data_IF_887060459109
#
_entry.id   IF_887060459109
#
_cell.length_a   1.000
_cell.length_b   1.000
_cell.length_c   1.000
_cell.angle_alpha   90.00
_cell.angle_beta   90.00
_cell.angle_gamma   90.00
#
_symmetry.space_group_name_H-M   'P 1'
#
loop_
_entity.id
_entity.type
_entity.pdbx_description
1 polymer ?
#
# COMPACT_ATOMS: atom_id res chain seq x y z
N UNK A 1 -2.00 -44.78 -28.73
CA UNK A 1 -2.97 -43.95 -27.38
C UNK A 1 -3.21 -42.82 -28.58
N UNK A 2 -4.66 -42.55 -28.49
CA UNK A 2 -5.20 -41.82 -29.04
C UNK A 2 -5.61 -40.01 -28.69
N UNK A 3 -5.58 -39.51 -29.63
CA UNK A 3 -5.54 -38.03 -29.35
C UNK A 3 -6.33 -37.62 -28.37
N UNK A 4 -7.59 -38.22 -28.25
CA UNK A 4 -8.47 -37.77 -26.82
C UNK A 4 -7.56 -37.94 -25.30
N UNK A 5 -6.77 -39.06 -25.33
CA UNK A 5 -5.91 -39.26 -24.01
C UNK A 5 -4.97 -38.07 -23.44
N UNK A 6 -4.55 -37.59 -24.89
CA UNK A 6 -4.05 -36.22 -25.05
C UNK A 6 -4.03 -35.23 -23.89
N UNK A 7 -5.64 -34.80 -24.78
CA UNK A 7 -6.70 -34.03 -24.48
C UNK A 7 -7.14 -33.65 -23.46
N UNK A 8 -7.47 -35.14 -22.56
CA UNK A 8 -8.13 -35.51 -21.50
C UNK A 8 -7.01 -35.37 -20.43
N UNK A 9 -5.50 -35.62 -20.14
CA UNK A 9 -4.73 -35.53 -19.99
C UNK A 9 -4.15 -33.84 -19.92
N UNK A 10 -4.25 -33.13 -20.94
CA UNK A 10 -3.92 -31.45 -20.72
C UNK A 10 -5.40 -30.64 -20.10
N UNK A 11 -6.13 -31.31 -20.29
CA UNK A 11 -7.47 -30.21 -19.54
C UNK A 11 -7.24 -30.84 -17.97
N UNK A 12 -7.27 -32.18 -17.77
CA UNK A 12 -6.61 -33.01 -16.57
C UNK A 12 -5.19 -31.87 -15.53
N UNK A 13 -4.73 -31.81 -16.72
CA UNK A 13 -3.25 -30.76 -15.63
C UNK A 13 -3.82 -29.80 -15.94
N UNK A 14 -4.57 -28.48 -16.80
CA UNK A 14 -5.37 -27.39 -16.49
C UNK A 14 -6.20 -27.28 -15.56
N UNK A 15 -6.90 -28.21 -15.01
CA UNK A 15 -7.73 -28.70 -13.49
C UNK A 15 -6.99 -29.42 -12.28
N UNK A 16 -5.40 -29.52 -12.77
CA UNK A 16 -4.69 -29.62 -11.25
C UNK A 16 -3.58 -28.93 -10.87
N UNK A 17 -3.78 -27.45 -11.31
CA UNK A 17 -3.34 -26.37 -11.31
C UNK A 17 -4.80 -25.37 -10.91
N UNK A 18 -5.77 -26.02 -9.95
CA UNK A 18 -6.05 -25.06 -9.51
C UNK A 18 -5.56 -24.30 -8.43
N UNK A 19 -4.55 -23.40 -8.68
CA UNK A 19 -4.22 -22.58 -7.83
C UNK A 19 -5.56 -22.06 -7.04
N UNK A 20 -5.38 -22.16 -5.51
CA UNK A 20 -6.72 -21.98 -4.46
C UNK A 20 -6.66 -19.98 -4.74
N UNK A 21 -7.78 -19.94 -5.48
CA UNK A 21 -8.21 -18.53 -5.18
C UNK A 21 -7.47 -18.13 -4.11
N UNK A 22 -7.03 -17.35 -4.26
CA UNK A 22 -6.49 -16.83 -2.35
C UNK A 22 -8.11 -15.57 -2.45
N UNK A 23 -8.19 -15.81 -0.55
CA UNK A 23 -9.63 -15.44 -0.59
C UNK A 23 -9.67 -13.97 -0.78
N UNK A 24 -10.66 -13.56 -0.49
CA UNK A 24 -11.07 -11.68 -0.25
C UNK A 24 -12.08 -11.36 0.70
N UNK A 25 -11.40 -11.65 1.52
CA UNK A 25 -12.59 -12.17 2.87
C UNK A 25 -13.04 -10.83 3.49
N UNK A 26 -12.15 -9.45 3.26
CA UNK A 26 -12.55 -8.02 3.93
C UNK A 26 -12.98 -7.09 2.93
N UNK A 27 -12.79 -7.66 1.88
CA UNK A 27 -12.98 -6.63 0.67
C UNK A 27 -14.07 -5.70 0.58
N UNK A 28 -15.25 -6.07 0.77
CA UNK A 28 -16.17 -5.63 0.67
C UNK A 28 -16.45 -4.50 2.09
N UNK A 29 -16.12 -5.04 3.34
CA UNK A 29 -15.67 -3.95 4.47
C UNK A 29 -14.54 -3.07 3.79
N UNK A 30 -13.69 -3.44 3.17
CA UNK A 30 -12.80 -2.27 3.11
C UNK A 30 -13.15 -0.86 2.10
N UNK A 31 -13.55 -1.59 1.45
CA UNK A 31 -14.25 -1.02 0.62
C UNK A 31 -15.29 0.05 0.83
N UNK A 32 -16.38 -0.53 1.69
CA UNK A 32 -17.07 0.66 2.26
C UNK A 32 -16.20 1.61 2.87
N UNK A 33 -15.40 1.25 3.92
CA UNK A 33 -14.73 1.65 5.01
C UNK A 33 -13.69 3.24 4.48
N UNK A 34 -13.46 2.55 3.64
CA UNK A 34 -12.96 3.85 2.33
C UNK A 34 -13.66 4.88 1.74
N UNK A 35 -14.54 4.11 1.49
CA UNK A 35 -16.16 5.05 0.69
C UNK A 35 -16.46 5.90 1.96
N UNK A 36 -16.75 5.45 2.84
CA UNK A 36 -17.11 6.49 3.72
C UNK A 36 -16.05 7.55 4.31
N UNK A 37 -14.97 7.11 4.42
CA UNK A 37 -13.63 8.14 4.73
C UNK A 37 -13.88 9.36 3.82
N UNK A 38 -13.96 8.78 2.85
CA UNK A 38 -13.51 9.90 1.30
C UNK A 38 -14.71 9.90 0.63
N UNK A 39 -15.37 10.07 0.67
CA UNK A 39 -17.05 10.26 0.13
C UNK A 39 -16.95 9.85 -1.00
N UNK A 40 -16.54 8.73 -1.36
CA UNK A 40 -15.89 8.06 -2.73
C UNK A 40 -17.61 8.04 -3.72
N UNK A 41 -17.50 8.21 -5.09
CA UNK A 41 -18.88 7.74 -5.14
C UNK A 41 -18.47 6.69 -6.44
N UNK A 42 -19.36 5.49 -6.86
CA UNK A 42 -18.95 4.59 -7.16
C UNK A 42 -18.40 5.00 -8.90
N UNK A 43 -19.15 5.78 -9.43
CA UNK A 43 -18.28 5.82 -10.74
C UNK A 43 -16.93 6.33 -10.55
N UNK A 44 -16.03 6.87 -9.61
CA UNK A 44 -15.19 7.01 -9.49
C UNK A 44 -14.35 6.06 -8.85
N UNK A 45 -14.29 4.92 -9.00
CA UNK A 45 -13.77 4.03 -8.10
C UNK A 45 -13.43 2.99 -9.51
N UNK A 46 -12.22 2.41 -9.37
CA UNK A 46 -11.66 1.64 -10.26
C UNK A 46 -10.82 0.73 -9.62
N UNK A 47 -11.26 -0.61 -9.59
CA UNK A 47 -10.05 -2.00 -9.22
C UNK A 47 -8.99 -2.51 -10.54
N UNK A 48 -7.35 -2.49 -9.87
CA UNK A 48 -6.70 -3.11 -10.73
C UNK A 48 -6.15 -4.09 -10.12
N UNK A 49 -7.10 -5.60 -10.59
CA UNK A 49 -6.69 -7.30 -9.85
C UNK A 49 -5.68 -7.56 -10.19
N UNK A 50 -5.18 -7.97 -9.13
CA UNK A 50 -3.99 -9.42 -9.12
C UNK A 50 -3.87 -10.09 -10.61
N UNK A 51 -3.21 -10.42 -11.39
CA UNK A 51 -3.37 -11.36 -12.50
C UNK A 51 -3.19 -13.16 -11.88
N UNK A 52 -1.81 -12.73 -10.92
CA UNK A 52 -1.29 -13.99 -10.21
C UNK A 52 -0.85 -13.75 -9.10
N UNK A 53 -1.52 -14.46 -8.43
CA UNK A 53 -1.29 -14.75 -6.32
C UNK A 53 -0.13 -16.38 -6.40
N UNK A 54 0.77 -15.96 -5.55
CA UNK A 54 1.47 -17.39 -4.71
C UNK A 54 0.50 -17.73 -3.66
N UNK A 55 0.26 -16.33 -2.46
CA UNK A 55 -0.31 -16.44 -1.25
C UNK A 55 -1.67 -15.71 -1.02
N UNK A 56 -0.89 -14.03 -1.68
CA UNK A 56 -2.94 -13.59 -1.16
C UNK A 56 -2.76 -12.80 -2.71
N UNK A 57 -3.78 -12.18 -2.64
CA UNK A 57 -4.73 -11.62 -3.47
C UNK A 57 -4.49 -9.76 -3.50
N UNK A 58 -3.77 -9.42 -4.18
CA UNK A 58 -3.68 -7.98 -3.68
C UNK A 58 -4.24 -7.35 -4.80
N UNK A 59 -4.92 -6.38 -4.85
CA UNK A 59 -5.91 -5.45 -5.34
C UNK A 59 -5.37 -4.30 -5.20
N UNK A 60 -5.83 -3.54 -6.59
CA UNK A 60 -5.55 -1.99 -5.71
C UNK A 60 -6.76 -1.22 -6.76
N UNK A 61 -7.30 -0.50 -5.48
CA UNK A 61 -8.54 0.00 -5.86
C UNK A 61 -8.07 1.52 -5.86
N UNK A 62 -8.28 2.52 -6.88
CA UNK A 62 -8.25 3.49 -6.89
C UNK A 62 -9.32 4.48 -7.06
N UNK A 63 -9.26 5.67 -6.76
CA UNK A 63 -10.42 6.38 -6.56
C UNK A 63 -10.18 7.62 -7.15
N UNK A 64 -10.80 8.23 -8.14
CA UNK A 64 -10.74 9.61 -9.34
C UNK A 64 -10.84 10.69 -8.50
N UNK A 65 -9.55 11.80 -8.21
CA UNK A 65 -10.02 12.97 -8.03
C UNK A 65 -11.12 13.57 -8.48
N UNK A 66 -11.61 13.98 -7.45
CA UNK A 66 -13.19 15.55 -7.23
C UNK A 66 -12.91 16.73 -6.77
N UNK A 67 -14.08 17.66 -6.90
CA UNK A 67 -13.24 18.91 -6.34
C UNK A 67 -12.89 19.70 -4.79
N UNK A 68 -13.44 18.49 -4.06
CA UNK A 68 -13.23 18.51 -2.67
C UNK A 68 -11.76 17.72 -2.05
N UNK A 69 -11.44 16.42 -3.18
CA UNK A 69 -10.38 15.69 -3.12
C UNK A 69 -9.38 15.67 -4.10
N UNK A 70 -8.41 16.67 -4.33
CA UNK A 70 -8.09 16.93 -5.59
C UNK A 70 -6.79 15.91 -6.11
N UNK A 71 -7.34 15.19 -5.50
CA UNK A 71 -5.82 13.65 -5.65
C UNK A 71 -6.64 12.59 -5.79
N UNK A 72 -5.84 11.31 -6.26
CA UNK A 72 -6.64 9.82 -6.11
C UNK A 72 -6.23 9.35 -4.95
N UNK A 73 -7.05 8.47 -4.32
CA UNK A 73 -6.67 7.04 -3.03
C UNK A 73 -6.32 6.06 -3.71
N UNK A 74 -5.66 5.92 -3.59
CA UNK A 74 -5.16 4.35 -3.65
C UNK A 74 -4.73 3.65 -2.58
N UNK A 75 -5.71 2.11 -2.59
CA UNK A 75 -5.68 1.11 -1.52
C UNK A 75 -5.29 0.06 -1.70
N UNK A 76 -5.07 -1.09 -0.72
CA UNK A 76 -5.30 -2.30 -0.93
C UNK A 76 -6.33 -3.46 -0.61
N UNK A 77 -6.79 -4.34 -1.12
CA UNK A 77 -7.32 -5.43 -0.40
C UNK A 77 -6.79 -6.43 -0.84
N UNK A 78 -6.56 -7.31 0.52
CA UNK A 78 -6.51 -8.69 0.41
C UNK A 78 -4.53 -8.68 1.27
N UNK A 79 -4.27 -7.88 1.39
CA UNK A 79 -2.70 -8.12 2.28
C UNK A 79 -3.77 -8.80 3.59
N UNK A 80 -4.97 -8.17 4.28
CA UNK A 80 -5.19 -8.21 5.10
C UNK A 80 -6.06 -10.02 5.24
N UNK A 81 -6.00 -10.65 4.28
CA UNK A 81 -6.44 -11.46 4.30
C UNK A 81 -6.25 -13.00 5.28
N UNK A 82 -5.26 -12.68 5.02
CA UNK A 82 -4.47 -13.57 6.05
C UNK A 82 -3.52 -12.77 7.34
N UNK A 83 -3.41 -13.54 8.20
CA UNK A 83 -2.51 -12.55 9.03
C UNK A 83 -1.03 -12.59 8.92
N UNK A 84 -0.66 -11.46 9.18
CA UNK A 84 0.89 -11.42 9.02
C UNK A 84 1.87 -12.40 9.72
N UNK A 85 3.10 -12.47 9.91
CA UNK A 85 3.84 -13.08 10.81
C UNK A 85 4.65 -12.51 12.02
N UNK A 86 4.00 -12.28 13.01
CA UNK A 86 4.79 -11.58 14.11
C UNK A 86 5.31 -12.65 14.99
N UNK A 87 6.14 -12.03 15.93
CA UNK A 87 7.39 -12.68 16.50
C UNK A 87 6.38 -13.57 17.36
N UNK A 88 6.15 -14.86 18.30
CA UNK A 88 5.69 -15.37 19.37
C UNK A 88 6.18 -14.75 20.51
N UNK A 89 6.78 -13.44 20.69
CA UNK A 89 7.20 -12.89 21.78
C UNK A 89 6.57 -11.76 21.64
N UNK A 90 6.12 -11.42 21.05
CA UNK A 90 4.98 -10.31 20.72
C UNK A 90 3.43 -11.05 21.89
N UNK A 91 2.95 -9.67 22.71
CA UNK A 91 1.81 -10.14 23.28
C UNK A 91 0.42 -10.51 22.67
N UNK A 92 0.31 -11.63 23.01
CA UNK A 92 -1.22 -11.78 22.07
C UNK A 92 -2.07 -10.95 21.32
N UNK A 93 -2.60 -9.88 22.72
CA UNK A 93 -3.27 -8.68 22.45
C UNK A 93 -2.82 -8.03 21.68
N UNK A 94 -1.40 -7.86 21.65
CA UNK A 94 -0.84 -6.65 20.86
C UNK A 94 -0.97 -7.79 18.83
N UNK A 95 -0.71 -8.79 18.78
CA UNK A 95 -0.82 -9.47 17.97
C UNK A 95 -2.15 -9.17 16.90
N UNK A 96 -3.20 -9.54 18.04
CA UNK A 96 -4.38 -9.41 17.40
C UNK A 96 -4.82 -8.48 16.94
N UNK A 97 -4.38 -7.31 17.51
CA UNK A 97 -4.90 -6.16 16.35
C UNK A 97 -3.47 -5.34 15.63
N UNK A 98 -2.52 -6.10 15.74
CA UNK A 98 -1.68 -5.42 14.35
C UNK A 98 -1.47 -6.84 13.63
N UNK A 99 -1.83 -8.20 13.41
CA UNK A 99 -1.23 -8.60 12.66
C UNK A 99 -1.97 -8.76 11.28
N UNK A 100 -3.37 -7.53 10.86
CA UNK A 100 -3.87 -7.32 9.51
C UNK A 100 -3.41 -5.93 9.29
N UNK A 101 -3.44 -5.69 7.97
CA UNK A 101 -3.39 -4.08 7.42
C UNK A 101 -3.58 -4.29 6.03
N UNK A 102 -3.82 -3.08 5.73
CA UNK A 102 -3.92 -2.48 3.75
C UNK A 102 -2.97 -1.17 3.81
N UNK A 103 -2.82 -1.19 2.49
CA UNK A 103 -1.95 -0.02 2.46
C UNK A 103 -2.60 0.86 1.38
N UNK A 104 -2.64 2.38 1.85
CA UNK A 104 -3.06 3.27 0.94
C UNK A 104 -1.99 4.17 0.55
N UNK A 105 -2.04 5.21 -0.26
CA UNK A 105 -1.28 5.87 -0.93
C UNK A 105 -2.44 6.81 -1.52
N UNK A 106 -1.86 8.55 -1.35
CA UNK A 106 -2.45 9.35 -1.99
C UNK A 106 -1.73 10.05 -3.60
N UNK A 107 -2.43 10.09 -4.29
CA UNK A 107 -1.42 10.02 -5.95
C UNK A 107 -1.90 11.13 -6.36
N UNK A 108 -0.93 12.37 -7.30
CA UNK A 108 -2.03 13.65 -7.09
C UNK A 108 -2.59 13.87 -8.51
N UNK A 109 -3.86 14.94 -9.04
CA UNK A 109 -4.25 14.38 -9.93
C UNK A 109 -4.69 14.21 -10.87
N UNK A 110 -3.22 14.65 -11.46
CA UNK A 110 -2.91 14.35 -13.30
C UNK A 110 -1.81 12.95 -13.61
N UNK A 111 -1.93 12.18 -12.26
CA UNK A 111 -1.24 10.80 -12.10
C UNK A 111 -1.92 10.16 -13.51
N UNK A 112 -1.87 9.05 -14.47
CA UNK A 112 -1.96 8.37 -15.29
C UNK A 112 -2.40 7.26 -14.37
N UNK A 113 -3.17 7.06 -14.43
CA UNK A 113 -3.93 5.25 -14.00
C UNK A 113 -4.84 4.16 -15.16
N UNK A 114 -5.00 4.87 -15.76
CA UNK A 114 -5.20 4.22 -16.98
C UNK A 114 -3.80 4.11 -18.36
N UNK A 115 -3.40 2.44 -18.90
CA UNK A 115 -2.80 2.37 -19.74
C UNK A 115 -2.77 1.16 -20.55
N UNK A 116 -4.20 1.34 -20.43
CA UNK A 116 -4.35 0.08 -21.77
C UNK A 116 -4.34 1.30 -23.59
N UNK A 117 -4.56 2.31 -22.92
CA UNK A 117 -4.14 3.59 -24.88
C UNK A 117 -2.93 3.97 -24.75
N UNK A 118 -2.06 3.97 -23.64
CA UNK A 118 -0.82 4.94 -23.28
C UNK A 118 0.39 3.97 -23.66
N UNK A 119 1.28 4.81 -23.93
CA UNK A 119 2.58 4.20 -24.44
C UNK A 119 3.83 3.56 -23.10
N UNK A 120 4.14 2.55 -23.74
CA UNK A 120 5.40 1.86 -22.64
C UNK A 120 5.50 2.69 -21.31
N UNK A 121 6.32 3.80 -21.94
CA UNK A 121 7.13 5.07 -21.75
C UNK A 121 5.99 5.51 -20.47
N UNK A 122 5.02 5.73 -20.92
CA UNK A 122 3.45 6.24 -19.10
C UNK A 122 3.23 5.33 -18.54
N UNK A 123 3.33 4.22 -19.25
CA UNK A 123 3.51 2.98 -18.35
C UNK A 123 4.26 3.15 -17.00
N UNK A 124 5.64 2.73 -17.95
CA UNK A 124 6.90 2.91 -17.05
C UNK A 124 6.98 3.64 -16.25
N UNK A 125 6.42 5.02 -16.20
CA UNK A 125 6.40 6.54 -15.33
C UNK A 125 5.95 6.45 -14.29
N UNK A 126 4.63 5.91 -14.60
CA UNK A 126 3.51 6.25 -13.64
C UNK A 126 2.91 4.79 -12.94
N UNK A 127 3.89 3.44 -13.39
CA UNK A 127 3.47 2.27 -13.17
C UNK A 127 4.56 1.79 -11.88
N UNK A 128 5.46 2.53 -11.06
CA UNK A 128 6.51 2.26 -10.48
C UNK A 128 6.02 1.88 -8.57
N UNK A 129 4.81 3.27 -8.78
CA UNK A 129 3.93 3.00 -7.34
C UNK A 129 3.12 1.95 -7.39
N UNK A 130 2.96 1.93 -7.88
CA UNK A 130 1.32 0.67 -7.87
C UNK A 130 2.39 -0.82 -7.90
N UNK A 131 3.18 -1.08 -8.40
CA UNK A 131 4.09 -2.05 -8.28
C UNK A 131 4.64 -2.26 -6.71
N UNK A 132 5.34 -0.79 -6.35
CA UNK A 132 5.77 -0.69 -5.40
C UNK A 132 5.02 -0.99 -4.01
N UNK A 133 3.89 -0.64 -4.11
CA UNK A 133 2.93 -0.97 -2.81
C UNK A 133 2.68 -2.40 -3.43
N UNK A 134 1.89 -2.93 -4.06
CA UNK A 134 2.20 -4.38 -4.23
C UNK A 134 3.22 -5.34 -4.13
N UNK A 135 4.24 -4.62 -4.18
CA UNK A 135 5.21 -5.50 -3.29
C UNK A 135 5.47 -5.78 -1.73
N UNK A 136 4.84 -4.58 -1.48
CA UNK A 136 4.89 -4.25 0.15
C UNK A 136 3.92 -5.15 0.45
N UNK A 137 2.83 -5.07 0.28
CA UNK A 137 1.29 -5.88 0.83
C UNK A 137 1.59 -6.76 0.43
N UNK A 138 2.20 -7.90 -0.20
CA UNK A 138 3.18 -9.11 -0.26
C UNK A 138 4.26 -9.45 0.74
N UNK A 139 5.12 -8.35 0.38
CA UNK A 139 6.21 -8.74 1.31
C UNK A 139 6.28 -9.85 2.45
N UNK A 140 5.63 -9.51 3.68
CA UNK A 140 4.85 -10.19 5.01
C UNK A 140 4.66 -11.27 4.48
N UNK A 141 3.66 -11.68 3.98
CA UNK A 141 3.37 -13.16 3.48
C UNK A 141 4.46 -14.06 3.01
N UNK A 142 5.17 -13.43 1.57
CA UNK A 142 6.06 -13.82 1.24
C UNK A 142 7.38 -14.29 2.58
N UNK A 143 8.11 -12.95 2.82
CA UNK A 143 9.25 -13.26 3.77
C UNK A 143 8.86 -13.54 5.09
N UNK A 144 7.55 -13.84 5.47
CA UNK A 144 7.40 -14.53 7.14
C UNK A 144 7.48 -13.24 8.25
N UNK A 145 7.10 -12.70 7.34
CA UNK A 145 6.81 -11.02 8.64
C UNK A 145 6.27 -9.97 8.58
N UNK A 146 5.80 -9.11 9.25
CA UNK A 146 5.17 -8.08 9.14
C UNK A 146 5.39 -6.44 9.10
N UNK A 147 4.31 -5.85 8.78
CA UNK A 147 4.53 -4.45 8.44
C UNK A 147 3.74 -4.04 9.50
N UNK A 148 4.46 -2.96 9.93
CA UNK A 148 3.02 -2.06 10.86
C UNK A 148 4.03 -0.52 10.67
N UNK A 149 3.38 0.22 11.93
CA UNK A 149 3.57 2.02 11.83
C UNK A 149 5.00 2.15 11.47
N UNK A 150 5.68 3.03 11.56
CA UNK A 150 7.10 3.44 11.39
C UNK A 150 8.13 2.27 10.87
N UNK A 151 8.01 1.35 10.48
CA UNK A 151 8.41 0.24 9.31
C UNK A 151 9.03 0.97 8.57
N UNK A 152 10.01 0.51 7.62
CA UNK A 152 10.80 0.80 6.12
C UNK A 152 10.82 -0.58 5.46
N UNK A 153 10.36 -0.60 4.24
CA UNK A 153 10.91 -1.38 3.48
C UNK A 153 11.80 -0.62 2.28
N UNK A 154 13.30 -1.40 2.01
CA UNK A 154 14.18 -1.18 1.92
C UNK A 154 13.95 -2.18 0.01
N UNK A 155 13.72 -1.45 -1.32
CA UNK A 155 13.60 -2.19 -2.44
C UNK A 155 14.45 -3.02 -2.92
N UNK A 156 15.66 -2.57 -2.86
CA UNK A 156 17.33 -2.95 -3.37
C UNK A 156 17.97 -3.08 -2.57
N UNK A 157 19.25 -3.63 -2.91
CA UNK A 157 20.37 -3.50 -1.72
C UNK A 157 21.30 -2.23 -1.88
N UNK A 158 20.99 -1.87 -2.67
CA UNK A 158 21.54 -0.46 -3.57
C UNK A 158 21.26 1.12 -3.35
N UNK A 159 19.70 1.16 -2.90
CA UNK A 159 18.88 2.13 -3.00
C UNK A 159 18.36 2.60 -4.27
N UNK A 160 18.39 1.86 -5.10
CA UNK A 160 17.96 2.02 -6.81
C UNK A 160 16.59 3.08 -6.31
N UNK A 161 16.59 3.85 -6.86
CA UNK A 161 15.75 4.52 -7.31
C UNK A 161 14.09 3.29 -8.53
N UNK A 162 12.69 3.66 -7.81
CA UNK A 162 11.60 3.10 -8.43
C UNK A 162 11.68 3.64 -9.63
N UNK A 163 11.57 4.64 -9.93
CA UNK A 163 12.10 5.02 -11.46
C UNK A 163 13.04 5.83 -12.33
N UNK A 164 13.35 6.16 -13.24
CA UNK A 164 14.39 6.99 -13.70
C UNK A 164 13.60 8.47 -13.30
N UNK A 165 12.16 8.72 -13.26
CA UNK A 165 11.63 10.33 -12.97
C UNK A 165 11.54 10.67 -11.25
N UNK A 166 12.34 10.03 -10.59
CA UNK A 166 12.52 10.06 -9.40
C UNK A 166 13.96 9.51 -8.73
N UNK A 167 14.11 10.15 -7.23
CA UNK A 167 15.33 9.09 -6.99
C UNK A 167 14.48 8.46 -5.28
N UNK A 168 13.42 8.49 -5.45
CA UNK A 168 12.59 7.77 -4.25
C UNK A 168 12.71 5.99 -4.40
N UNK A 169 13.01 5.40 -3.35
CA UNK A 169 13.67 4.32 -3.65
C UNK A 169 13.22 3.47 -2.20
N UNK A 170 13.04 3.45 -1.37
CA UNK A 170 12.37 2.80 -0.41
C UNK A 170 10.78 3.32 0.11
N UNK A 171 10.65 2.88 0.93
CA UNK A 171 8.93 3.41 1.85
C UNK A 171 9.06 2.96 3.25
N UNK A 172 8.15 4.14 4.02
CA UNK A 172 8.14 4.38 5.32
C UNK A 172 6.64 3.28 5.29
N UNK A 173 6.09 3.57 6.60
CA UNK A 173 4.74 3.04 6.65
C UNK A 173 4.08 3.52 7.93
N UNK A 174 2.97 4.64 7.95
CA UNK A 174 2.32 5.46 9.12
C UNK A 174 1.21 5.54 9.31
N UNK A 175 0.71 5.17 10.28
CA UNK A 175 -0.63 5.55 11.32
C UNK A 175 -0.62 7.06 11.37
N UNK A 176 -1.54 7.93 10.63
CA UNK A 176 -2.08 9.42 10.79
C UNK A 176 -2.63 9.30 11.97
N UNK A 177 -2.19 10.15 13.17
CA UNK A 177 -1.95 10.92 14.59
C UNK A 177 -4.23 10.87 14.54
N UNK A 178 -4.82 10.98 15.44
CA UNK A 178 -5.88 11.25 16.03
C UNK A 178 -5.91 12.45 15.74
N UNK A 179 -5.14 13.47 16.23
CA UNK A 179 -5.09 14.98 15.84
C UNK A 179 -5.20 15.31 14.43
N UNK A 180 -4.04 14.60 13.49
CA UNK A 180 -3.96 14.82 11.85
C UNK A 180 -5.47 15.57 11.58
N UNK A 181 -5.10 16.43 10.48
CA UNK A 181 -6.31 17.07 9.86
C UNK A 181 -7.15 18.22 10.71
N UNK A 182 -6.35 18.30 12.06
CA UNK A 182 -7.45 18.66 13.07
C UNK A 182 -8.80 17.77 13.65
N UNK A 183 -8.59 16.47 13.97
CA UNK A 183 -9.44 15.28 14.32
C UNK A 183 -10.52 14.81 12.96
N UNK A 184 -10.36 15.69 11.94
CA UNK A 184 -11.43 15.39 11.06
C UNK A 184 -11.82 14.01 11.13
N UNK A 185 -10.79 12.97 10.88
CA UNK A 185 -11.02 11.76 10.45
C UNK A 185 -10.97 10.37 11.85
N UNK A 186 -10.26 11.47 13.10
CA UNK A 186 -10.41 10.81 14.15
C UNK A 186 -9.58 9.25 13.88
N UNK A 187 -9.81 7.92 14.69
CA UNK A 187 -8.76 7.11 14.20
C UNK A 187 -9.25 6.17 13.26
N UNK A 188 -10.52 6.93 12.37
CA UNK A 188 -10.33 5.82 10.88
C UNK A 188 -9.60 5.81 9.96
N UNK A 189 -8.75 6.59 10.15
CA UNK A 189 -7.50 6.57 9.15
C UNK A 189 -6.46 5.61 9.75
N UNK A 190 -6.30 5.15 10.49
CA UNK A 190 -5.19 3.92 11.36
C UNK A 190 -6.15 3.02 11.43
N UNK A 191 -7.25 2.34 11.69
CA UNK A 191 -7.47 0.95 11.30
C UNK A 191 -9.27 0.97 11.38
N UNK A 192 -9.90 -0.23 11.04
CA UNK A 192 -11.06 -0.26 10.95
C UNK A 192 -11.29 -1.64 11.61
N UNK A 193 -12.95 -1.98 12.52
CA UNK A 193 -12.97 -3.21 13.20
C UNK A 193 -13.45 -3.91 11.65
N UNK A 194 -13.82 -4.82 11.43
CA UNK A 194 -14.59 -5.76 10.55
C UNK A 194 -15.66 -6.41 11.80
N UNK A 195 -16.74 -6.41 10.94
CA UNK A 195 -17.63 -7.71 11.53
C UNK A 195 -17.64 -8.89 12.53
N UNK A 196 -16.22 -9.49 11.72
CA UNK A 196 -15.82 -10.67 12.58
C UNK A 196 -15.36 -10.24 13.87
N UNK A 197 -15.09 -8.76 14.22
CA UNK A 197 -14.08 -8.57 14.90
C UNK A 197 -12.38 -8.29 15.11
N UNK A 198 -12.06 -8.42 13.89
CA UNK A 198 -10.78 -8.45 13.12
C UNK A 198 -10.29 -7.06 13.46
N UNK A 199 -8.69 -6.41 13.91
CA UNK A 199 -8.58 -5.35 12.96
C UNK A 199 -7.58 -4.79 12.06
N UNK A 200 -7.87 -4.64 11.47
CA UNK A 200 -7.24 -4.00 9.66
C UNK A 200 -6.40 -2.58 10.00
N UNK A 201 -5.38 -2.37 10.39
CA UNK A 201 -4.73 -1.48 10.25
C UNK A 201 -4.22 -0.90 9.00
N UNK A 202 -4.72 0.57 8.68
CA UNK A 202 -4.28 1.28 7.67
C UNK A 202 -3.40 2.21 7.26
N UNK A 203 -2.55 1.63 6.56
CA UNK A 203 -0.99 2.02 7.17
C UNK A 203 -0.74 3.27 5.66
N UNK A 204 -0.76 4.19 5.77
CA UNK A 204 -0.34 4.72 5.11
C UNK A 204 1.14 4.90 3.86
N UNK A 205 1.17 4.60 2.93
CA UNK A 205 2.24 4.53 1.88
C UNK A 205 3.29 5.60 1.23
N UNK A 206 4.18 5.75 2.46
CA UNK A 206 5.15 6.85 1.94
C UNK A 206 6.39 6.89 1.33
N UNK A 207 6.89 7.14 -0.30
CA UNK A 207 7.97 6.88 -0.63
C UNK A 207 9.37 7.86 0.06
N UNK A 208 10.45 7.18 0.41
CA UNK A 208 11.36 7.86 0.99
C UNK A 208 12.89 7.92 -0.01
N UNK A 209 13.57 9.28 0.37
CA UNK A 209 14.58 9.10 -0.25
C UNK A 209 15.80 8.05 0.58
N UNK A 210 17.38 7.64 0.11
CA UNK A 210 17.76 6.63 1.12
C UNK A 210 18.26 7.47 1.75
N UNK A 211 18.69 8.63 2.00
CA UNK A 211 19.38 9.69 3.14
C UNK A 211 18.11 9.63 4.61
N UNK A 212 17.17 9.93 3.76
CA UNK A 212 15.42 9.89 5.06
C UNK A 212 15.45 8.26 5.59
N UNK A 213 15.55 7.64 5.03
CA UNK A 213 16.31 6.31 5.58
C UNK A 213 17.02 6.18 6.96
N UNK A 214 18.40 6.27 6.09
CA UNK A 214 19.63 6.87 6.85
C UNK A 214 19.44 7.74 7.96
N UNK A 215 18.85 8.55 7.39
CA UNK A 215 18.57 9.56 8.89
C UNK A 215 17.59 8.88 9.89
N UNK A 216 16.25 8.59 9.95
CA UNK A 216 15.51 7.64 10.88
C UNK A 216 16.09 6.70 11.19
N UNK A 217 17.21 5.81 10.78
CA UNK A 217 18.25 4.64 11.48
C UNK A 217 19.08 5.38 12.82
N UNK A 218 19.40 6.62 12.22
CA UNK A 218 20.26 6.82 13.19
C UNK A 218 19.28 8.05 14.07
N UNK A 219 18.08 8.59 13.98
CA UNK A 219 17.79 9.66 14.66
C UNK A 219 16.04 9.22 15.15
N UNK A 220 15.82 8.18 14.35
CA UNK A 220 14.42 7.60 14.76
C UNK A 220 13.36 8.19 13.83
N UNK A 221 12.12 7.59 14.14
CA UNK A 221 10.63 7.57 12.93
C UNK A 221 10.37 9.10 13.47
N UNK A 222 10.65 9.48 15.14
CA UNK A 222 9.36 10.85 15.12
C UNK A 222 10.33 11.76 14.81
N UNK A 223 11.76 11.90 14.66
CA UNK A 223 12.30 12.81 14.18
C UNK A 223 12.41 13.24 12.91
N UNK A 224 12.00 11.99 11.98
CA UNK A 224 11.74 12.01 10.36
C UNK A 224 10.74 12.51 10.07
N UNK A 225 9.64 11.93 10.81
CA UNK A 225 8.15 12.53 11.09
C UNK A 225 8.39 14.09 11.26
N UNK A 226 8.53 14.39 12.30
CA UNK A 226 8.77 15.98 12.47
C UNK A 226 9.53 16.80 10.97
N UNK A 227 10.61 16.63 10.78
CA UNK A 227 11.76 16.92 9.60
C UNK A 227 10.25 17.00 7.66
N UNK A 228 9.28 15.86 7.53
CA UNK A 228 8.82 15.80 6.89
C UNK A 228 7.44 16.44 6.74
N UNK A 229 6.44 16.88 7.90
CA UNK A 229 5.27 16.76 7.99
C UNK A 229 4.86 17.83 9.46
N UNK A 230 5.79 18.32 10.05
CA UNK A 230 5.69 18.69 11.48
C UNK A 230 5.46 17.92 12.26
N UNK A 231 4.92 18.37 13.18
CA UNK A 231 3.97 18.03 14.75
C UNK A 231 2.99 17.33 14.68
N UNK A 232 2.25 17.50 13.50
CA UNK A 232 1.09 16.83 13.13
C UNK A 232 1.06 16.95 11.49
N UNK A 233 0.58 15.86 10.89
CA UNK A 233 -0.13 16.62 9.22
C UNK A 233 -1.36 17.25 9.45
N UNK A 234 -1.41 18.93 9.06
CA UNK A 234 -2.30 19.47 8.76
C UNK A 234 -3.48 19.30 7.43
N UNK A 235 -2.79 18.86 6.71
CA UNK A 235 -3.36 18.71 5.45
C UNK A 235 -3.25 17.36 4.59
N UNK A 236 -4.35 16.80 4.45
CA UNK A 236 -4.28 15.52 3.21
C UNK A 236 -3.18 15.41 2.39
N UNK A 237 -3.00 17.28 1.43
CA UNK A 237 -2.19 17.56 0.70
C UNK A 237 -0.07 17.14 0.93
N UNK A 238 -0.26 17.08 2.34
CA UNK A 238 1.00 16.77 2.18
C UNK A 238 1.80 15.21 2.37
N UNK A 239 0.69 14.70 2.05
CA UNK A 239 0.42 13.40 1.52
C UNK A 239 0.58 12.69 0.37
N UNK A 240 0.10 13.63 -0.30
CA UNK A 240 -0.03 13.25 -1.74
C UNK A 240 1.46 13.02 -2.35
N UNK A 241 2.10 12.16 -3.04
CA UNK A 241 3.00 11.53 -3.30
C UNK A 241 3.36 13.49 -4.74
N UNK A 242 4.74 13.62 -4.79
CA UNK A 242 5.18 14.05 -5.23
C UNK A 242 6.79 13.79 -5.89
N UNK A 243 6.77 12.76 -6.71
CA UNK A 243 8.32 12.01 -7.00
C UNK A 243 9.62 13.37 -7.24
N UNK A 244 9.17 14.50 -7.14
CA UNK A 244 10.40 15.48 -7.17
C UNK A 244 9.77 15.83 -5.84
N UNK A 245 9.69 15.69 -4.85
CA UNK A 245 9.58 16.62 -3.59
C UNK A 245 10.96 16.61 -3.43
N UNK A 246 11.39 17.66 -2.69
CA UNK A 246 12.45 18.16 -1.51
C UNK A 246 12.81 16.77 -0.52
N UNK A 247 13.82 16.52 -0.78
CA UNK A 247 14.55 15.44 0.14
C UNK A 247 14.86 16.28 1.57
N UNK A 248 14.14 15.67 2.41
CA UNK A 248 14.11 16.38 3.91
C UNK A 248 15.15 15.92 4.98
N UNK A 249 16.55 15.31 4.04
CA UNK A 249 17.65 14.84 5.16
C UNK A 249 19.19 14.96 4.23
N UNK A 250 18.76 15.79 3.14
CA UNK A 250 20.38 16.23 2.90
C UNK A 250 20.89 16.79 3.10
N UNK A 251 22.49 16.97 3.27
CA UNK A 251 23.50 17.82 3.94
C UNK A 251 22.87 19.93 4.05
N UNK A 252 21.93 20.24 3.20
CA UNK A 252 21.51 21.41 3.01
C UNK A 252 20.39 21.66 3.77
N UNK A 253 19.88 21.14 4.62
CA UNK A 253 18.35 21.07 5.07
C UNK A 253 18.88 20.24 6.57
N UNK A 254 20.10 20.24 7.23
CA UNK A 254 20.68 19.97 8.86
C UNK A 254 20.96 21.07 9.27
#
# INVERSE_FOLDING_TARGET
>A
MGLKQVIYAAIGMFRILTKKVAPTVYMEEIEDHFSELFDIKEEDHRVIHELMSEKVHIDLHIIAPDENRPFYVVFTTGMSDLPMTMGEDVPWDLRKTHERAELFCLLPPDWKTEFSKGSQKDYDRFWWIFAAIKQAARYPHLSGTWIGSNHTLQYSEDNTPFHESTKLCSAIFLHLDEKDFGGKYGDRMNYMRTKDGSYINLLCFIPLYAEEIDFKLDNGSDELFMRMFGSTVTDMLQLVLDPQRKNYCTAETA
#
